data_IF_439360078333
#
_entry.id   IF_439360078333
#
_cell.length_a   1.000
_cell.length_b   1.000
_cell.length_c   1.000
_cell.angle_alpha   90.00
_cell.angle_beta   90.00
_cell.angle_gamma   90.00
#
_symmetry.space_group_name_H-M   'P 1'
#
loop_
_entity.id
_entity.type
_entity.pdbx_description
1 polymer ?
#
# COMPACT_ATOMS: atom_id res chain seq x y z
N UNK A 1 -5.66 33.72 14.66
CA UNK A 1 -4.24 33.77 14.69
C UNK A 1 -4.17 32.41 15.84
N UNK A 2 -3.83 31.61 14.60
CA UNK A 2 -3.80 30.50 13.55
C UNK A 2 -4.56 29.40 13.91
N UNK A 3 -5.41 29.03 13.08
CA UNK A 3 -6.16 27.80 12.76
C UNK A 3 -4.85 26.90 12.39
N UNK A 4 -4.73 25.87 13.06
CA UNK A 4 -4.42 24.56 12.92
C UNK A 4 -4.10 24.57 11.47
N UNK A 5 -3.01 24.33 10.74
CA UNK A 5 -2.45 23.26 9.75
C UNK A 5 -2.49 22.05 9.36
N UNK A 6 -4.61 21.55 9.28
CA UNK A 6 -4.70 20.83 8.83
C UNK A 6 -3.99 20.33 7.20
N UNK A 7 -2.57 19.63 7.64
CA UNK A 7 -2.06 19.33 6.46
C UNK A 7 -2.45 19.12 5.51
N UNK A 8 -2.90 19.50 4.10
CA UNK A 8 -3.30 18.84 2.87
C UNK A 8 -2.27 17.81 2.33
N UNK A 9 -2.20 16.68 2.91
CA UNK A 9 -1.53 15.86 2.30
C UNK A 9 -2.32 15.28 1.43
N UNK A 10 -1.80 15.42 -0.13
CA UNK A 10 -2.83 14.94 -1.47
C UNK A 10 -3.38 13.75 -0.53
N UNK A 11 -4.81 13.84 -1.00
CA UNK A 11 -5.40 12.21 -0.39
C UNK A 11 -4.36 11.19 -1.33
N UNK A 12 -3.93 10.48 -0.55
CA UNK A 12 -2.93 9.20 -0.71
C UNK A 12 -4.14 7.97 -0.98
N UNK A 13 -3.86 8.07 -2.67
CA UNK A 13 -5.04 7.15 -3.21
C UNK A 13 -4.31 5.61 -1.94
N UNK A 14 -5.39 5.38 -1.51
CA UNK A 14 -5.35 3.90 -0.56
C UNK A 14 -4.71 2.67 -1.32
N UNK A 15 -4.91 3.03 -2.42
CA UNK A 15 -4.48 1.15 -3.34
C UNK A 15 -2.70 1.59 -3.25
N UNK A 16 -2.11 2.47 -3.57
CA UNK A 16 -0.56 3.23 -3.75
C UNK A 16 -0.01 2.53 -2.47
N UNK A 17 -0.59 3.28 -1.23
CA UNK A 17 -0.15 2.74 0.14
C UNK A 17 -0.35 1.61 0.33
N UNK A 18 -1.13 0.15 -0.33
CA UNK A 18 -1.23 -0.87 -0.25
C UNK A 18 -0.18 -1.47 -0.92
N UNK A 19 -0.26 -1.02 -1.84
CA UNK A 19 0.81 -1.28 -2.72
C UNK A 19 2.45 -1.40 -2.25
N UNK A 20 2.86 -0.04 -1.88
CA UNK A 20 4.15 0.46 -1.16
C UNK A 20 4.32 -0.45 0.15
N UNK A 21 3.22 -0.81 0.90
CA UNK A 21 3.21 -1.71 2.19
C UNK A 21 3.61 -3.08 1.55
N UNK A 22 2.84 -3.75 0.45
CA UNK A 22 3.26 -4.99 0.04
C UNK A 22 4.79 -5.37 -0.51
N UNK A 23 5.15 -3.72 -1.17
CA UNK A 23 6.79 -4.02 -1.67
C UNK A 23 7.62 -4.11 -0.24
N UNK A 24 7.58 -2.76 0.31
CA UNK A 24 8.22 -3.08 1.68
C UNK A 24 8.49 -4.10 2.58
N UNK A 25 7.20 -5.15 2.37
CA UNK A 25 7.09 -6.16 3.15
C UNK A 25 8.22 -7.00 2.84
N UNK A 26 7.82 -7.03 1.10
CA UNK A 26 8.58 -8.02 0.34
C UNK A 26 10.58 -7.90 0.74
N UNK A 27 10.82 -6.58 0.13
CA UNK A 27 12.12 -6.02 0.26
C UNK A 27 12.61 -6.67 1.63
N UNK A 28 11.63 -6.47 2.61
CA UNK A 28 12.19 -6.89 3.93
C UNK A 28 12.34 -8.67 4.03
N UNK A 29 12.51 -9.17 3.33
CA UNK A 29 12.39 -10.41 3.04
C UNK A 29 11.01 -11.42 3.47
N UNK A 30 10.19 -10.82 3.27
CA UNK A 30 8.70 -11.59 3.38
C UNK A 30 8.68 -12.30 2.12
N UNK A 31 8.15 -13.64 2.02
CA UNK A 31 7.46 -13.99 0.89
C UNK A 31 6.01 -13.22 0.30
N UNK A 32 5.79 -13.51 -1.04
CA UNK A 32 5.38 -12.12 -1.58
C UNK A 32 3.35 -13.20 -0.99
N UNK A 33 3.46 -13.99 -0.21
CA UNK A 33 2.26 -14.74 0.03
C UNK A 33 1.85 -14.35 1.36
N UNK A 34 2.83 -14.39 2.09
CA UNK A 34 3.18 -13.75 3.47
C UNK A 34 3.38 -12.17 3.59
N UNK A 35 3.56 -11.25 2.93
CA UNK A 35 3.52 -10.23 2.43
C UNK A 35 1.97 -9.50 2.45
N UNK A 36 1.46 -10.57 1.10
CA UNK A 36 -0.08 -10.23 0.72
C UNK A 36 -1.07 -10.16 2.32
N UNK A 37 -0.56 -11.51 2.91
CA UNK A 37 -1.35 -11.67 3.97
C UNK A 37 -1.16 -10.63 5.18
N UNK A 38 -0.26 -10.13 5.44
CA UNK A 38 0.02 -9.40 6.33
C UNK A 38 -0.18 -8.01 6.14
N UNK A 39 -0.12 -7.05 4.80
CA UNK A 39 -1.14 -6.14 4.68
C UNK A 39 -2.09 -6.15 4.17
N UNK A 40 -2.69 -7.29 4.32
CA UNK A 40 -4.33 -7.68 3.97
C UNK A 40 -5.43 -7.50 5.58
N UNK A 41 -4.43 -7.66 6.56
CA UNK A 41 -4.77 -7.77 8.06
C UNK A 41 -4.29 -5.99 8.37
N UNK A 42 -3.39 -4.86 7.65
CA UNK A 42 -2.74 -4.25 8.18
C UNK A 42 -3.66 -2.99 7.75
N UNK A 43 -4.28 -3.23 6.37
CA UNK A 43 -5.43 -2.28 5.76
C UNK A 43 -7.14 -3.01 6.09
N UNK A 44 -7.13 -3.94 6.53
CA UNK A 44 -8.75 -4.39 6.76
C UNK A 44 -9.04 -5.13 5.66
N UNK A 45 -8.17 -5.32 4.17
CA UNK A 45 -8.81 -5.79 2.90
C UNK A 45 -8.68 -6.90 3.00
N UNK A 46 -9.30 -7.65 1.60
CA UNK A 46 -8.87 -9.53 1.57
C UNK A 46 -7.70 -9.37 0.63
N UNK A 47 -6.98 -10.42 1.31
CA UNK A 47 -5.54 -10.95 0.31
C UNK A 47 -5.95 -10.87 -1.09
N UNK A 48 -7.14 -11.09 -1.87
CA UNK A 48 -7.50 -10.91 -3.24
C UNK A 48 -6.98 -9.27 -3.88
N UNK A 49 -8.61 -8.39 -3.21
CA UNK A 49 -8.06 -6.76 -3.50
C UNK A 49 -6.52 -6.31 -3.33
N UNK A 50 -5.60 -7.30 -2.17
CA UNK A 50 -4.14 -6.54 -2.34
C UNK A 50 -3.35 -7.21 -3.60
N UNK A 51 -3.58 -8.34 -4.14
CA UNK A 51 -3.47 -9.46 -5.32
C UNK A 51 -3.59 -7.94 -6.38
N UNK A 52 -4.77 -7.91 -6.65
CA UNK A 52 -5.33 -7.18 -7.50
C UNK A 52 -4.56 -5.77 -7.77
N UNK A 53 -4.42 -5.00 -6.44
CA UNK A 53 -3.83 -3.70 -6.35
C UNK A 53 -2.38 -3.98 -6.67
N UNK A 54 -1.75 -5.06 -6.17
CA UNK A 54 -0.19 -5.76 -6.58
C UNK A 54 -0.08 -5.68 -8.09
N UNK A 55 -1.24 -6.49 -8.85
CA UNK A 55 -1.18 -6.26 -10.31
C UNK A 55 -1.19 -4.97 -11.03
N UNK A 56 -2.27 -3.89 -10.07
CA UNK A 56 -2.60 -2.49 -11.03
C UNK A 56 -1.66 -1.70 -10.57
N UNK A 57 -0.47 -1.74 -9.28
CA UNK A 57 0.60 -1.36 -9.13
C UNK A 57 1.81 -1.84 -10.39
N UNK A 58 2.23 -2.96 -10.36
CA UNK A 58 2.82 -3.79 -11.38
C UNK A 58 2.81 -2.79 -12.52
N UNK A 59 1.31 -3.03 -13.58
CA UNK A 59 0.99 -2.80 -14.57
C UNK A 59 0.96 -1.16 -14.97
N UNK A 60 1.12 -0.48 -14.06
CA UNK A 60 0.96 0.95 -13.86
C UNK A 60 2.21 1.88 -13.48
N UNK A 61 3.02 0.63 -13.49
CA UNK A 61 4.41 1.27 -13.13
C UNK A 61 4.38 2.17 -11.97
N UNK A 62 3.54 2.32 -11.11
CA UNK A 62 3.62 3.03 -9.42
C UNK A 62 5.08 2.12 -9.13
N UNK A 63 5.31 3.83 -8.75
CA UNK A 63 6.78 3.71 -7.92
C UNK A 63 6.93 2.98 -6.50
N UNK A 64 7.36 2.06 -6.18
CA UNK A 64 7.67 1.64 -4.48
C UNK A 64 8.52 2.99 -4.15
N UNK A 65 7.85 4.04 -3.57
CA UNK A 65 8.39 5.44 -2.88
C UNK A 65 8.71 4.80 -1.57
#
# INVERSE_FOLDING_TARGET
>A
MTADETTDAPAADPRKDIFRAVVEAQDGGMTVAASRAAVAGQFGVSEAEVKDIEREGLAGGWPPL
#
